data_IF_500325219082
#
_entry.id   IF_500325219082
#
_cell.length_a   1.000
_cell.length_b   1.000
_cell.length_c   1.000
_cell.angle_alpha   90.00
_cell.angle_beta   90.00
_cell.angle_gamma   90.00
#
_symmetry.space_group_name_H-M   'P 1'
#
loop_
_entity.id
_entity.type
_entity.pdbx_description
1 polymer ?
#
# COMPACT_ATOMS: atom_id res chain seq x y z
N UNK A 1 -16.87 44.55 3.38
CA UNK A 1 -16.25 43.84 4.04
C UNK A 1 -16.56 42.47 3.35
N UNK A 2 -15.89 41.86 2.74
CA UNK A 2 -16.17 40.53 1.45
C UNK A 2 -14.96 39.34 2.71
N UNK A 3 -15.79 38.38 3.06
CA UNK A 3 -15.15 36.88 3.59
C UNK A 3 -14.49 36.21 2.52
N UNK A 4 -13.55 36.17 1.80
CA UNK A 4 -13.55 35.11 0.67
C UNK A 4 -13.41 33.85 2.04
N UNK A 5 -13.80 32.88 1.61
CA UNK A 5 -13.91 31.40 2.11
C UNK A 5 -13.07 30.71 1.21
N UNK A 6 -11.36 30.57 1.02
CA UNK A 6 -10.62 29.35 1.00
C UNK A 6 -11.37 27.92 1.14
N UNK A 7 -11.76 27.08 0.06
CA UNK A 7 -11.74 25.92 0.19
C UNK A 7 -10.95 25.04 0.33
N UNK A 8 -11.27 24.14 1.65
CA UNK A 8 -11.12 22.95 2.29
C UNK A 8 -10.84 21.87 1.83
N UNK A 9 -10.60 21.66 0.46
CA UNK A 9 -10.47 20.44 -0.80
C UNK A 9 -8.99 20.38 -0.59
N UNK A 10 -7.86 20.61 -0.13
CA UNK A 10 -6.44 20.56 -0.44
C UNK A 10 -5.81 19.25 0.67
N UNK A 11 -6.78 19.20 1.64
CA UNK A 11 -6.26 18.45 3.10
C UNK A 11 -6.73 17.05 2.40
N UNK A 12 -7.61 16.49 1.83
CA UNK A 12 -7.87 14.86 1.94
C UNK A 12 -7.07 14.39 0.96
N UNK A 13 -6.15 14.93 0.12
CA UNK A 13 -5.49 13.98 -0.74
C UNK A 13 -3.80 13.60 -0.16
N UNK A 14 -3.69 14.56 0.61
CA UNK A 14 -1.90 13.81 1.80
C UNK A 14 -2.23 12.91 2.18
N UNK A 15 -3.17 12.44 2.50
CA UNK A 15 -3.50 11.45 3.36
C UNK A 15 -3.95 10.37 2.92
N UNK A 16 -3.79 10.06 1.70
CA UNK A 16 -3.96 8.55 1.58
C UNK A 16 -2.24 7.87 0.93
N UNK A 17 -1.02 9.24 0.94
CA UNK A 17 0.32 8.95 0.69
C UNK A 17 0.77 9.79 2.05
N UNK A 18 0.85 9.39 3.28
CA UNK A 18 1.46 9.85 4.53
C UNK A 18 3.13 10.09 4.46
N UNK A 19 3.30 10.87 3.83
CA UNK A 19 4.48 12.07 3.06
C UNK A 19 4.28 13.29 4.50
N UNK A 20 4.20 13.24 5.73
CA UNK A 20 4.38 13.87 6.26
C UNK A 20 5.63 15.23 5.86
N UNK A 21 5.26 16.03 5.23
CA UNK A 21 6.63 17.23 5.14
C UNK A 21 6.64 18.54 6.91
N UNK A 22 7.38 18.30 7.16
CA UNK A 22 7.84 18.88 8.20
C UNK A 22 8.37 20.40 7.85
N UNK A 23 7.32 21.70 7.80
CA UNK A 23 7.88 23.14 7.79
C UNK A 23 8.20 23.38 6.25
N UNK A 24 6.77 23.95 5.90
CA UNK A 24 7.05 24.85 4.60
C UNK A 24 8.56 25.02 4.01
N UNK A 25 8.69 24.94 3.19
CA UNK A 25 9.52 25.95 2.34
C UNK A 25 8.42 26.25 1.32
N UNK A 26 8.70 27.45 0.70
CA UNK A 26 8.07 28.55 0.08
C UNK A 26 7.31 27.05 -1.28
N UNK A 27 6.18 27.86 -1.71
CA UNK A 27 5.51 26.69 -2.38
C UNK A 27 6.31 27.09 -4.23
N UNK A 28 7.29 26.29 -4.17
CA UNK A 28 8.09 25.24 -5.22
C UNK A 28 6.66 25.08 -5.86
N UNK A 29 6.89 25.24 -7.22
CA UNK A 29 5.95 24.97 -7.97
C UNK A 29 6.18 23.67 -8.53
N UNK A 30 5.29 22.83 -8.46
CA UNK A 30 5.20 20.99 -8.76
C UNK A 30 5.73 21.02 -10.38
N UNK A 31 6.77 21.58 -10.68
CA UNK A 31 7.61 21.14 -11.89
C UNK A 31 7.03 19.44 -12.07
N UNK A 32 6.73 19.10 -13.38
CA UNK A 32 6.63 17.96 -13.56
C UNK A 32 7.62 16.93 -12.93
N UNK A 33 7.16 16.03 -11.75
CA UNK A 33 8.02 15.04 -11.24
C UNK A 33 7.82 13.89 -12.09
N UNK A 34 7.96 14.03 -13.47
CA UNK A 34 8.44 12.92 -14.14
C UNK A 34 10.12 12.68 -13.82
N UNK A 35 10.40 11.54 -13.74
CA UNK A 35 11.69 11.13 -12.92
C UNK A 35 12.37 10.93 -14.49
N UNK A 36 13.68 11.81 -14.89
CA UNK A 36 14.30 11.44 -16.24
C UNK A 36 14.30 9.71 -15.97
N UNK A 37 13.85 8.89 -16.88
CA UNK A 37 13.96 7.39 -17.31
C UNK A 37 15.33 7.18 -17.06
N UNK A 38 16.61 8.16 -16.97
CA UNK A 38 17.74 7.66 -16.88
C UNK A 38 18.12 8.77 -16.37
N UNK A 39 19.84 8.51 -15.22
CA UNK A 39 19.95 9.47 -14.82
C UNK A 39 20.98 10.36 -15.60
N UNK A 40 21.66 11.07 -15.16
CA UNK A 40 22.95 11.66 -16.19
C UNK A 40 24.06 11.05 -16.64
N UNK A 41 24.24 9.86 -16.56
CA UNK A 41 24.94 8.89 -16.44
C UNK A 41 24.39 8.10 -17.79
N UNK A 42 23.11 8.44 -17.77
CA UNK A 42 22.89 7.08 -18.77
C UNK A 42 22.03 5.48 -18.24
N UNK A 43 22.21 5.72 -16.89
CA UNK A 43 21.70 4.54 -16.34
C UNK A 43 20.53 4.48 -16.13
N UNK A 44 19.22 3.34 -16.67
CA UNK A 44 18.48 3.63 -16.51
C UNK A 44 17.92 2.94 -15.14
N UNK A 45 16.83 4.13 -14.38
CA UNK A 45 16.23 3.78 -12.94
C UNK A 45 14.40 3.92 -12.70
N UNK A 46 14.55 2.74 -11.63
CA UNK A 46 13.12 2.85 -11.07
C UNK A 46 13.01 4.37 -10.41
N UNK A 47 11.33 4.60 -10.55
CA UNK A 47 10.88 5.80 -10.05
C UNK A 47 11.59 5.88 -8.60
N UNK A 48 11.46 7.33 -8.26
CA UNK A 48 12.09 7.36 -6.78
C UNK A 48 10.99 7.23 -5.45
N UNK A 49 9.06 7.23 -6.25
CA UNK A 49 8.63 6.43 -5.24
C UNK A 49 7.82 5.63 -5.60
N UNK A 50 8.30 4.06 -5.54
CA UNK A 50 7.97 2.97 -5.96
C UNK A 50 6.89 2.07 -5.35
N UNK A 51 5.58 2.10 -6.33
CA UNK A 51 4.48 0.91 -5.93
C UNK A 51 5.13 -0.54 -6.09
N UNK A 52 4.74 -1.21 -5.51
CA UNK A 52 5.37 -3.28 -5.50
C UNK A 52 6.86 -2.74 -4.76
N UNK A 53 7.76 -3.76 -5.27
CA UNK A 53 7.72 -5.20 -6.48
C UNK A 53 6.66 -5.85 -6.46
N UNK A 54 6.22 -6.37 -7.65
CA UNK A 54 5.41 -7.85 -7.56
C UNK A 54 5.91 -8.54 -8.63
N UNK A 55 6.00 -9.58 -8.55
CA UNK A 55 6.47 -10.45 -9.62
C UNK A 55 5.42 -11.24 -10.04
N UNK A 56 4.91 -11.50 -11.68
CA UNK A 56 4.33 -11.79 -12.42
C UNK A 56 4.28 -13.16 -12.34
N UNK A 57 3.64 -14.33 -13.65
CA UNK A 57 3.95 -15.57 -13.69
C UNK A 57 5.01 -16.15 -14.15
N UNK A 58 5.49 -15.26 -14.97
CA UNK A 58 6.94 -15.48 -15.88
C UNK A 58 7.86 -14.77 -15.08
N UNK A 59 7.93 -14.55 -14.18
CA UNK A 59 9.35 -13.79 -13.49
C UNK A 59 9.60 -12.42 -13.54
N UNK A 60 8.71 -11.51 -14.42
CA UNK A 60 9.02 -10.16 -14.35
C UNK A 60 8.62 -9.46 -13.16
N UNK A 61 9.73 -8.82 -12.45
CA UNK A 61 9.30 -7.56 -11.70
C UNK A 61 8.82 -6.45 -11.96
N UNK A 62 7.21 -5.94 -11.54
CA UNK A 62 6.45 -5.01 -11.90
C UNK A 62 6.34 -4.18 -10.99
N UNK A 63 7.03 -2.50 -11.49
CA UNK A 63 6.38 -1.62 -10.32
C UNK A 63 5.43 -0.32 -10.68
N UNK A 64 4.80 0.23 -10.00
CA UNK A 64 3.97 1.05 -10.64
C UNK A 64 4.85 2.41 -9.70
N UNK A 65 4.33 3.82 -10.17
CA UNK A 65 4.58 4.96 -9.60
C UNK A 65 3.70 5.96 -9.66
N UNK A 66 3.88 7.42 -8.98
CA UNK A 66 2.32 8.40 -9.24
C UNK A 66 3.33 9.49 -9.69
N UNK A 67 3.50 9.08 -10.84
CA UNK A 67 3.41 10.10 -11.94
C UNK A 67 4.35 9.53 -13.52
N UNK A 68 5.01 8.25 -13.15
CA UNK A 68 6.04 7.89 -13.94
C UNK A 68 5.84 6.30 -14.59
N UNK A 69 4.33 6.47 -14.17
CA UNK A 69 3.98 5.22 -15.51
C UNK A 69 3.96 3.65 -14.38
N UNK A 70 4.20 2.25 -15.25
CA UNK A 70 4.38 1.08 -14.77
C UNK A 70 6.08 0.52 -15.18
N UNK A 71 6.65 0.12 -14.61
CA UNK A 71 7.59 -0.71 -14.55
C UNK A 71 8.28 -2.10 -14.91
N UNK A 72 8.90 -2.47 -15.62
CA UNK A 72 8.73 -3.95 -15.67
C UNK A 72 9.88 -4.46 -16.10
N UNK A 73 10.85 -4.91 -15.41
CA UNK A 73 12.09 -6.02 -14.94
C UNK A 73 11.79 -7.27 -15.53
N UNK A 74 12.37 -7.79 -16.40
CA UNK A 74 12.66 -9.20 -17.04
C UNK A 74 13.53 -9.91 -16.82
N UNK A 75 14.84 -9.56 -16.04
CA UNK A 75 15.39 -10.25 -16.03
C UNK A 75 16.81 -9.69 -16.93
N UNK A 76 16.58 -8.98 -17.92
CA UNK A 76 17.58 -8.59 -18.66
C UNK A 76 17.37 -6.82 -19.00
N UNK A 77 16.10 -6.37 -18.99
CA UNK A 77 15.98 -5.27 -19.38
C UNK A 77 14.47 -4.57 -18.87
N UNK A 78 14.83 -3.24 -18.29
CA UNK A 78 13.83 -2.50 -17.70
C UNK A 78 13.07 -1.31 -18.69
N UNK A 79 11.51 -2.66 -18.62
CA UNK A 79 10.97 -1.72 -19.88
C UNK A 79 9.62 -0.73 -18.66
N UNK A 80 9.55 0.27 -19.51
CA UNK A 80 8.36 1.56 -18.85
C UNK A 80 7.35 1.67 -19.88
N UNK A 81 6.08 1.75 -19.17
CA UNK A 81 4.84 1.84 -19.85
C UNK A 81 4.03 3.42 -19.08
N UNK A 82 3.62 4.27 -20.10
CA UNK A 82 3.58 5.30 -19.94
C UNK A 82 1.50 5.27 -20.52
N UNK A 83 1.05 6.58 -20.46
CA UNK A 83 -0.61 6.61 -20.70
C UNK A 83 -0.59 5.94 -22.66
N UNK A 84 0.66 6.97 -23.59
CA UNK A 84 0.57 6.01 -24.85
C UNK A 84 0.66 4.65 -25.06
N UNK A 85 1.26 4.06 -24.32
CA UNK A 85 1.79 2.48 -23.94
C UNK A 85 0.23 1.24 -23.41
N UNK A 86 -0.86 2.56 -22.97
CA UNK A 86 -2.24 1.82 -23.19
C UNK A 86 -2.26 2.41 -21.83
N UNK A 87 -1.99 2.56 -20.69
CA UNK A 87 -2.57 3.32 -19.49
C UNK A 87 -3.39 4.15 -19.60
N UNK A 88 -3.90 4.60 -18.61
CA UNK A 88 -4.57 5.69 -18.10
C UNK A 88 -4.33 6.85 -18.60
N UNK A 89 -3.03 7.04 -17.62
CA UNK A 89 -2.29 8.07 -17.30
C UNK A 89 -1.19 7.35 -16.32
N UNK A 90 -0.59 8.46 -16.08
CA UNK A 90 0.94 7.73 -15.90
C UNK A 90 1.46 7.82 -14.05
N UNK A 91 0.17 7.68 -13.95
CA UNK A 91 -0.07 7.39 -11.94
C UNK A 91 -0.43 6.05 -11.68
N UNK A 92 0.07 5.19 -11.31
CA UNK A 92 -0.19 3.81 -10.87
C UNK A 92 0.17 3.85 -9.47
N UNK A 93 -1.25 3.04 -8.77
CA UNK A 93 -1.53 3.48 -7.72
C UNK A 93 -1.62 1.87 -6.84
N UNK A 94 -1.58 0.88 -7.33
CA UNK A 94 -2.21 -0.28 -6.97
C UNK A 94 -1.59 -1.45 -7.96
N UNK A 95 -1.24 -2.87 -7.40
CA UNK A 95 -0.48 -3.89 -8.22
C UNK A 95 -1.19 -5.00 -7.18
N UNK A 96 -1.76 -6.10 -8.13
CA UNK A 96 -1.99 -7.48 -8.13
C UNK A 96 -1.84 -8.21 -9.05
N UNK A 97 -1.66 -9.86 -8.19
CA UNK A 97 -2.23 -10.70 -9.54
C UNK A 97 -3.52 -11.37 -9.05
N UNK A 98 -3.90 -11.71 -9.82
CA UNK A 98 -5.07 -13.21 -9.89
C UNK A 98 -5.14 -14.38 -9.74
N UNK A 99 -5.91 -15.18 -9.53
CA UNK A 99 -5.23 -16.51 -9.14
C UNK A 99 -4.35 -17.32 -10.40
N UNK A 100 -4.53 -16.99 -11.90
CA UNK A 100 -3.83 -17.42 -12.78
C UNK A 100 -2.31 -16.95 -12.65
N UNK A 101 -2.23 -15.59 -12.09
CA UNK A 101 -0.49 -15.29 -11.90
C UNK A 101 -0.54 -13.81 -12.96
N UNK A 102 -1.87 -13.06 -13.87
CA UNK A 102 -1.41 -12.25 -14.48
C UNK A 102 -1.63 -11.38 -13.64
N UNK A 103 -0.95 -9.69 -13.93
CA UNK A 103 -0.83 -8.72 -13.12
C UNK A 103 -2.14 -7.91 -13.96
N UNK A 104 -2.55 -7.71 -12.98
CA UNK A 104 -3.75 -6.24 -12.80
C UNK A 104 -3.07 -4.14 -12.03
N UNK A 105 -2.86 -4.24 -12.00
CA UNK A 105 -2.73 -2.70 -11.99
C UNK A 105 -4.10 -1.63 -12.25
N UNK A 106 -4.05 -0.55 -11.14
CA UNK A 106 -4.54 0.68 -11.48
C UNK A 106 -3.94 1.73 -12.19
N UNK A 107 -4.58 2.11 -12.68
CA UNK A 107 -3.71 3.31 -13.33
C UNK A 107 -4.97 4.31 -13.79
N UNK A 108 -4.64 5.71 -13.51
CA UNK A 108 -5.10 7.32 -13.36
C UNK A 108 -4.56 8.30 -13.53
N UNK A 109 -5.89 9.06 -13.89
CA UNK A 109 -5.46 10.23 -14.65
C UNK A 109 -4.37 11.04 -13.41
N UNK A 110 -3.20 12.35 -13.83
CA UNK A 110 -2.83 12.97 -13.26
C UNK A 110 -3.09 13.64 -11.94
N UNK A 111 -4.69 14.30 -12.57
CA UNK A 111 -5.40 15.17 -11.59
C UNK A 111 -6.01 14.85 -10.48
N UNK A 112 -5.87 15.32 -9.41
CA UNK A 112 -6.14 15.30 -7.82
C UNK A 112 -7.97 15.05 -8.13
N UNK A 113 -8.57 13.35 -7.93
CA UNK A 113 -10.25 12.87 -8.58
C UNK A 113 -9.63 12.29 -9.84
N UNK A 114 -8.93 12.76 -10.71
CA UNK A 114 -8.93 12.32 -12.14
C UNK A 114 -9.77 10.79 -12.08
N UNK A 115 -9.79 10.33 -13.24
CA UNK A 115 -10.64 9.07 -13.67
C UNK A 115 -9.46 7.86 -13.35
N UNK A 116 -9.50 6.60 -12.96
CA UNK A 116 -8.92 5.57 -12.44
C UNK A 116 -9.70 4.81 -13.03
N UNK A 117 -8.71 3.39 -13.76
CA UNK A 117 -9.21 2.13 -14.36
C UNK A 117 -8.83 1.10 -14.16
N UNK A 118 -8.63 -0.26 -14.13
CA UNK A 118 -8.43 -1.28 -13.87
C UNK A 118 -7.43 -1.96 -15.33
N UNK A 119 -6.24 -2.06 -15.50
CA UNK A 119 -5.37 -2.61 -16.77
C UNK A 119 -4.74 -4.00 -16.51
N UNK A 120 -5.06 -4.81 -17.21
CA UNK A 120 -4.12 -6.00 -17.44
C UNK A 120 -2.58 -5.99 -18.11
N UNK A 121 -1.94 -7.08 -17.35
CA UNK A 121 -1.20 -7.19 -18.69
C UNK A 121 -1.24 -8.53 -18.80
N UNK A 122 -1.05 -8.85 -20.79
CA UNK A 122 -1.45 -10.45 -21.20
C UNK A 122 0.26 -10.85 -21.74
N UNK A 123 1.26 -10.40 -21.46
CA UNK A 123 2.61 -10.86 -21.33
C UNK A 123 2.89 -10.26 -22.82
N UNK A 124 2.42 -9.20 -23.19
CA UNK A 124 2.91 -8.15 -24.42
C UNK A 124 2.64 -6.99 -24.59
N UNK A 125 1.41 -6.60 -23.52
CA UNK A 125 0.48 -5.17 -23.81
C UNK A 125 -0.04 -5.31 -22.52
N UNK A 126 -0.33 -4.02 -22.20
CA UNK A 126 -1.23 -3.50 -21.15
C UNK A 126 -2.37 -3.12 -21.74
N UNK A 127 -3.92 -3.44 -21.54
CA UNK A 127 -4.47 -3.12 -21.74
C UNK A 127 -5.60 -3.10 -20.10
N UNK A 128 -6.67 -1.70 -20.80
CA UNK A 128 -7.92 -1.79 -20.33
C UNK A 128 -8.57 -3.54 -19.60
N UNK A 129 -8.55 -3.74 -18.46
CA UNK A 129 -9.42 -4.77 -18.73
C UNK A 129 -10.58 -4.49 -18.62
N UNK A 130 -11.24 -5.75 -19.05
CA UNK A 130 -12.31 -5.77 -19.65
C UNK A 130 -13.53 -6.36 -18.58
N UNK A 131 -14.42 -5.94 -18.50
CA UNK A 131 -15.78 -6.74 -17.72
C UNK A 131 -16.92 -7.07 -18.59
N UNK A 132 -17.80 -7.75 -18.35
CA UNK A 132 -18.90 -7.98 -19.40
C UNK A 132 -20.12 -6.63 -19.07
N UNK A 133 -20.36 -6.44 -17.52
CA UNK A 133 -21.01 -5.36 -17.36
C UNK A 133 -20.04 -3.64 -17.17
N UNK A 134 -18.86 -3.80 -17.20
CA UNK A 134 -17.98 -2.89 -16.88
C UNK A 134 -18.02 -2.95 -15.24
N UNK A 135 -16.54 -1.88 -15.22
CA UNK A 135 -16.16 -1.94 -13.57
C UNK A 135 -17.23 -0.27 -12.91
N UNK A 136 -17.00 -0.46 -11.78
CA UNK A 136 -17.57 0.40 -10.85
C UNK A 136 -16.73 1.61 -11.16
N UNK A 137 -17.52 2.63 -10.83
CA UNK A 137 -16.65 4.22 -11.41
C UNK A 137 -15.25 4.46 -10.79
N UNK A 138 -14.40 4.91 -11.44
CA UNK A 138 -13.14 4.66 -10.61
C UNK A 138 -12.84 3.87 -9.36
N UNK A 139 -12.37 2.66 -10.03
CA UNK A 139 -11.85 1.36 -9.02
C UNK A 139 -10.36 1.75 -8.70
N UNK A 140 -10.38 1.28 -7.50
CA UNK A 140 -9.05 1.14 -6.79
C UNK A 140 -9.34 0.13 -5.87
N UNK A 141 -7.74 -0.03 -5.75
CA UNK A 141 -7.78 -1.23 -4.78
C UNK A 141 -7.96 -2.78 -5.18
N UNK A 142 -7.74 -3.23 -6.69
CA UNK A 142 -8.55 -4.49 -7.09
C UNK A 142 -7.84 -5.74 -5.32
N UNK A 143 -8.42 -7.08 -5.54
CA UNK A 143 -8.35 -7.73 -4.57
C UNK A 143 -9.23 -8.99 -5.16
N UNK A 144 -7.78 -10.50 -5.11
CA UNK A 144 -8.79 -11.32 -5.46
C UNK A 144 -8.60 -12.34 -4.20
N UNK A 145 -9.86 -12.40 -3.79
CA UNK A 145 -10.20 -13.41 -2.70
C UNK A 145 -9.10 -14.83 -2.74
N UNK A 146 -9.49 -15.74 -2.07
CA UNK A 146 -9.03 -17.13 -1.92
C UNK A 146 -9.80 -17.94 -2.66
N UNK A 147 -11.13 -17.47 -3.30
CA UNK A 147 -11.84 -17.98 -4.45
C UNK A 147 -12.16 -17.68 -5.82
N UNK A 148 -11.08 -16.47 -5.82
CA UNK A 148 -10.93 -15.77 -7.21
C UNK A 148 -11.66 -14.78 -7.80
N UNK A 149 -12.52 -14.47 -6.36
CA UNK A 149 -13.88 -13.47 -6.46
C UNK A 149 -12.76 -12.26 -6.61
N UNK A 150 -12.97 -11.45 -7.70
CA UNK A 150 -12.70 -9.90 -7.93
C UNK A 150 -13.25 -8.53 -6.90
N UNK A 151 -12.89 -8.13 -5.96
CA UNK A 151 -13.20 -6.93 -5.19
C UNK A 151 -12.30 -6.05 -5.72
N UNK A 152 -13.33 -4.39 -5.64
CA UNK A 152 -12.57 -3.81 -5.94
C UNK A 152 -13.31 -2.33 -4.72
N UNK A 153 -12.50 -1.55 -4.63
CA UNK A 153 -13.22 -0.48 -3.82
C UNK A 153 -13.47 0.97 -5.05
N UNK A 154 -14.46 1.16 -4.72
CA UNK A 154 -14.90 2.71 -5.16
C UNK A 154 -15.81 3.67 -4.67
N UNK A 155 -15.51 4.92 -5.17
CA UNK A 155 -16.70 5.95 -4.58
C UNK A 155 -16.48 6.05 -2.80
N UNK A 156 -15.78 4.95 -2.00
CA UNK A 156 -15.29 4.90 -0.84
C UNK A 156 -16.53 3.54 -0.38
N UNK A 157 -16.52 2.71 -1.26
CA UNK A 157 -17.13 1.37 -0.91
C UNK A 157 -16.73 0.32 -1.75
N UNK A 158 -16.46 -1.41 -0.86
CA UNK A 158 -16.54 -2.06 -1.56
C UNK A 158 -17.49 -3.09 -2.38
N UNK A 159 -17.16 -3.32 -3.49
CA UNK A 159 -18.07 -4.08 -4.80
C UNK A 159 -17.18 -5.46 -4.69
N UNK A 160 -18.01 -6.01 -5.03
CA UNK A 160 -17.55 -8.08 -5.33
C UNK A 160 -18.35 -8.12 -6.35
N UNK A 161 -17.21 -8.80 -7.30
CA UNK A 161 -17.84 -9.40 -8.58
C UNK A 161 -18.91 -10.91 -8.14
N UNK A 162 -20.10 -11.06 -8.90
CA UNK A 162 -20.90 -11.66 -8.50
C UNK A 162 -22.03 -12.02 -9.64
N UNK A 163 -22.02 -13.25 -10.01
CA UNK A 163 -22.34 -13.57 -11.35
C UNK A 163 -21.91 -12.93 -12.62
N UNK A 164 -20.76 -12.20 -12.56
CA UNK A 164 -19.95 -11.76 -14.11
C UNK A 164 -20.91 -9.96 -13.75
N UNK A 165 -21.35 -9.68 -12.32
CA UNK A 165 -21.89 -7.98 -12.52
C UNK A 165 -20.79 -8.04 -11.32
N UNK A 166 -20.90 -6.48 -10.83
CA UNK A 166 -20.42 -6.04 -9.45
C UNK A 166 -21.70 -5.29 -8.70
N UNK A 167 -21.54 -6.17 -7.37
CA UNK A 167 -22.40 -5.38 -6.19
C UNK A 167 -21.70 -4.59 -4.97
N UNK A 168 -22.15 -3.74 -4.82
CA UNK A 168 -21.90 -3.17 -3.67
C UNK A 168 -22.16 -4.09 -2.41
N UNK A 169 -20.81 -4.13 -1.49
CA UNK A 169 -20.63 -4.53 -0.30
C UNK A 169 -20.84 -3.93 0.75
N UNK A 170 -22.08 -3.82 1.53
CA UNK A 170 -22.56 -2.58 2.49
C UNK A 170 -21.42 -3.06 3.68
N UNK A 171 -20.67 -2.62 4.64
CA UNK A 171 -20.01 -2.56 5.95
C UNK A 171 -21.09 -1.69 6.93
N UNK A 172 -21.40 -2.29 7.96
CA UNK A 172 -22.04 -1.93 8.92
C UNK A 172 -22.18 -1.00 9.69
N UNK A 173 -23.28 -0.22 9.48
CA UNK A 173 -23.43 1.66 10.11
C UNK A 173 -22.26 1.55 11.00
N UNK A 174 -22.14 2.79 10.68
CA UNK A 174 -20.96 3.93 11.80
C UNK A 174 -21.96 3.53 13.50
N UNK A 175 -21.18 2.87 14.04
CA UNK A 175 -21.55 2.82 15.70
C UNK A 175 -20.74 3.26 16.84
N UNK A 176 -19.68 3.81 16.72
CA UNK A 176 -18.37 4.29 17.32
C UNK A 176 -18.05 5.68 17.18
N UNK A 177 -18.56 6.66 18.27
CA UNK A 177 -17.46 8.08 17.85
C UNK A 177 -17.08 7.82 16.72
N UNK A 178 -16.91 9.75 15.97
CA UNK A 178 -16.05 9.31 15.19
C UNK A 178 -14.43 10.41 15.89
N UNK A 179 -13.19 9.71 15.36
CA UNK A 179 -12.02 9.96 15.91
C UNK A 179 -11.13 11.01 15.07
N UNK A 180 -11.63 11.11 13.41
CA UNK A 180 -10.78 11.84 12.93
C UNK A 180 -11.75 12.75 11.81
N UNK A 181 -11.41 13.58 11.07
CA UNK A 181 -12.31 14.52 10.28
C UNK A 181 -12.41 14.01 9.28
N UNK A 182 -11.99 13.27 8.59
CA UNK A 182 -12.11 12.28 7.24
C UNK A 182 -13.91 11.47 7.44
N UNK A 183 -14.11 11.46 9.00
CA UNK A 183 -15.13 10.46 8.65
C UNK A 183 -15.23 8.62 8.38
N UNK A 184 -16.11 8.21 8.52
CA UNK A 184 -16.35 6.62 8.45
C UNK A 184 -15.71 6.49 6.92
N UNK A 185 -14.49 5.89 6.65
CA UNK A 185 -13.87 4.94 5.41
C UNK A 185 -13.38 3.97 5.46
N UNK A 186 -13.82 2.80 4.69
CA UNK A 186 -13.45 1.69 4.63
C UNK A 186 -12.03 1.70 3.68
N UNK A 187 -10.51 1.07 4.36
CA UNK A 187 -9.68 1.49 3.73
C UNK A 187 -9.20 0.14 2.63
N UNK A 188 -9.17 -1.46 3.40
CA UNK A 188 -8.93 -2.18 2.54
C UNK A 188 -9.24 -3.23 3.41
N UNK A 189 -8.76 -4.54 3.03
CA UNK A 189 -9.38 -5.61 2.91
C UNK A 189 -9.01 -6.62 3.01
N UNK A 190 -8.77 -8.15 3.45
CA UNK A 190 -8.04 -9.46 3.34
C UNK A 190 -9.41 -10.42 3.55
N UNK A 191 -9.07 -11.78 3.19
CA UNK A 191 -9.64 -12.83 3.10
C UNK A 191 -8.89 -13.52 3.96
N UNK A 192 -9.00 -14.05 4.95
CA UNK A 192 -8.16 -14.99 5.86
C UNK A 192 -8.56 -16.69 5.41
N UNK A 193 -7.36 -17.97 5.66
CA UNK A 193 -7.33 -18.91 5.12
C UNK A 193 -8.87 -19.53 5.53
N UNK A 194 -9.28 -19.36 6.62
CA UNK A 194 -10.62 -20.07 6.89
C UNK A 194 -11.68 -19.49 6.42
N UNK A 195 -11.71 -18.37 5.47
CA UNK A 195 -12.79 -18.18 4.11
C UNK A 195 -13.43 -16.95 5.08
N UNK A 196 -13.23 -16.20 6.22
CA UNK A 196 -13.52 -14.88 6.64
C UNK A 196 -13.03 -13.90 5.83
N UNK A 197 -13.63 -12.73 6.11
CA UNK A 197 -13.10 -11.67 5.09
C UNK A 197 -13.22 -9.89 5.83
N UNK A 198 -12.05 -9.91 6.09
CA UNK A 198 -11.89 -8.90 7.16
C UNK A 198 -11.69 -7.30 6.25
N UNK A 199 -12.52 -6.74 6.66
CA UNK A 199 -12.42 -4.77 6.60
C UNK A 199 -11.72 -3.92 7.46
N UNK A 200 -10.67 -3.00 6.69
CA UNK A 200 -10.78 -2.02 7.71
C UNK A 200 -11.23 -0.70 7.66
N UNK A 201 -11.14 -0.21 8.76
CA UNK A 201 -11.95 1.57 8.46
C UNK A 201 -10.74 2.10 8.86
N UNK A 202 -11.18 3.88 8.69
CA UNK A 202 -10.56 4.80 9.64
C UNK A 202 -11.07 4.95 11.41
N UNK A 203 -11.95 4.69 11.72
CA UNK A 203 -12.57 4.99 12.73
C UNK A 203 -13.67 4.17 13.46
N UNK A 204 -13.41 3.16 12.92
CA UNK A 204 -14.59 1.86 13.17
C UNK A 204 -13.62 0.65 13.40
N UNK A 205 -12.79 0.55 13.41
CA UNK A 205 -11.78 -0.74 14.08
C UNK A 205 -11.99 -1.34 12.55
N UNK A 206 -12.16 -2.78 13.09
CA UNK A 206 -12.08 -3.55 11.96
C UNK A 206 -13.25 -4.59 11.76
N UNK A 207 -14.12 -5.13 10.62
CA UNK A 207 -15.41 -5.83 10.60
C UNK A 207 -14.70 -6.81 10.07
N UNK A 208 -15.23 -8.37 10.71
CA UNK A 208 -15.19 -9.59 10.18
C UNK A 208 -16.25 -10.12 9.74
N UNK A 209 -16.50 -10.62 8.36
CA UNK A 209 -17.73 -11.21 7.87
C UNK A 209 -16.93 -12.32 8.01
N UNK A 210 -17.98 -13.14 8.31
CA UNK A 210 -18.08 -14.87 8.58
C UNK A 210 -19.10 -15.44 7.39
N UNK A 211 -19.09 -14.89 6.47
CA UNK A 211 -20.46 -15.34 5.92
C UNK A 211 -22.06 -14.95 5.74
N UNK A 212 -22.09 -15.04 6.66
CA UNK A 212 -23.15 -14.54 7.52
C UNK A 212 -23.46 -13.48 8.13
N UNK A 213 -22.50 -12.98 9.58
CA UNK A 213 -22.42 -12.03 10.51
C UNK A 213 -21.17 -11.09 10.26
N UNK A 214 -21.85 -9.76 10.70
CA UNK A 214 -20.55 -8.86 11.08
C UNK A 214 -19.63 -9.31 12.34
N UNK A 215 -18.56 -9.05 12.48
CA UNK A 215 -18.20 -9.11 13.62
C UNK A 215 -17.49 -7.98 13.85
N UNK A 216 -17.42 -7.15 14.87
CA UNK A 216 -16.55 -5.74 14.99
C UNK A 216 -15.29 -6.19 16.36
N UNK A 217 -14.03 -5.73 15.25
CA UNK A 217 -12.66 -5.61 16.73
C UNK A 217 -12.39 -4.07 16.56
N UNK A 218 -12.48 -3.72 17.92
CA UNK A 218 -12.40 -2.34 18.44
C UNK A 218 -11.25 -2.12 19.24
N UNK A 219 -11.22 -0.98 19.96
CA UNK A 219 -10.43 -0.67 21.30
C UNK A 219 -10.84 -1.31 22.32
N UNK A 220 -12.24 -1.58 22.51
CA UNK A 220 -12.81 -2.08 23.79
C UNK A 220 -12.05 -3.93 23.36
N UNK A 221 -11.99 -4.24 22.24
CA UNK A 221 -11.42 -5.37 22.24
C UNK A 221 -9.47 -5.54 22.16
N UNK A 222 -8.93 -4.53 22.48
CA UNK A 222 -7.90 -4.17 22.85
C UNK A 222 -6.64 -3.71 21.47
N UNK A 223 -7.39 -3.16 20.32
CA UNK A 223 -6.81 -2.23 19.56
C UNK A 223 -6.32 -1.05 20.04
N UNK A 224 -5.21 -0.30 19.78
CA UNK A 224 -5.10 0.71 20.13
C UNK A 224 -5.61 1.88 19.86
N UNK A 225 -5.75 1.91 19.10
CA UNK A 225 -6.61 2.52 18.00
C UNK A 225 -8.36 2.14 17.14
N UNK A 226 -9.32 2.77 16.94
CA UNK A 226 -10.32 2.21 15.86
C UNK A 226 -9.98 2.72 14.05
N UNK A 227 -9.06 3.07 14.37
CA UNK A 227 -8.08 3.74 12.66
C UNK A 227 -7.31 2.30 11.98
N UNK A 228 -7.47 1.12 11.90
CA UNK A 228 -6.87 0.04 11.24
C UNK A 228 -6.62 -0.12 9.58
N UNK A 229 -5.63 -0.68 9.33
CA UNK A 229 -4.91 -1.16 8.11
C UNK A 229 -4.92 -3.02 8.43
N UNK A 230 -5.41 -3.23 7.38
CA UNK A 230 -5.08 -4.82 7.58
C UNK A 230 -3.89 -5.40 6.68
N UNK A 231 -3.23 -6.13 7.37
CA UNK A 231 -1.69 -6.84 6.56
C UNK A 231 -1.97 -7.96 6.05
N UNK A 232 -1.85 -8.68 6.72
CA UNK A 232 -1.41 -10.44 6.19
C UNK A 232 -1.97 -11.49 7.56
N UNK A 233 -2.36 -12.41 6.58
CA UNK A 233 -2.45 -13.55 8.08
C UNK A 233 -1.37 -14.37 7.63
N UNK A 234 -0.70 -14.72 9.00
CA UNK A 234 0.70 -15.69 8.78
C UNK A 234 0.64 -16.61 8.84
N UNK A 235 1.71 -17.19 8.69
CA UNK A 235 1.69 -19.24 8.66
C UNK A 235 0.67 -19.80 10.42
N UNK A 236 0.71 -18.91 11.30
CA UNK A 236 0.14 -19.55 12.46
C UNK A 236 -1.36 -19.17 12.30
N UNK A 237 -2.10 -18.09 11.64
CA UNK A 237 -3.31 -18.01 11.71
C UNK A 237 -3.44 -16.76 12.27
N UNK A 238 -2.39 -15.94 13.00
CA UNK A 238 -2.69 -14.30 13.40
C UNK A 238 -3.09 -13.47 11.90
N UNK A 239 -3.75 -12.32 12.33
CA UNK A 239 -3.67 -11.63 11.59
C UNK A 239 -3.35 -10.79 12.14
N UNK A 240 -1.90 -9.93 11.11
CA UNK A 240 -1.20 -8.73 11.58
C UNK A 240 -1.63 -7.21 10.95
N UNK A 241 -1.87 -6.19 11.90
CA UNK A 241 -2.68 -5.32 11.12
C UNK A 241 -2.13 -4.00 11.94
N UNK A 242 -2.01 -3.28 11.31
CA UNK A 242 -1.74 -1.59 12.54
C UNK A 242 -2.42 -0.43 12.54
N UNK A 243 -2.49 -0.34 13.69
CA UNK A 243 -3.66 1.74 14.12
C UNK A 243 -2.73 2.49 14.06
N UNK A 244 -3.55 3.23 13.41
CA UNK A 244 -2.85 4.97 13.67
C UNK A 244 -3.54 6.01 13.88
N UNK A 245 -3.22 6.92 14.89
CA UNK A 245 -3.76 7.80 15.42
C UNK A 245 -3.16 9.28 15.33
N UNK A 246 -3.74 9.99 14.59
CA UNK A 246 -3.11 11.41 14.46
C UNK A 246 -4.05 12.55 15.34
N UNK A 247 -3.43 13.20 16.37
CA UNK A 247 -4.28 14.06 16.70
C UNK A 247 -4.19 15.35 15.75
N UNK A 248 -4.73 16.21 14.99
CA UNK A 248 -5.05 17.24 14.55
C UNK A 248 -4.51 18.18 14.58
N UNK A 249 -4.83 18.68 15.89
CA UNK A 249 -4.43 20.24 16.94
C UNK A 249 -3.66 19.62 17.94
N UNK A 250 -3.44 18.46 18.58
CA UNK A 250 -2.22 18.23 19.39
C UNK A 250 -1.07 17.62 18.54
N UNK A 251 -1.02 17.39 17.24
CA UNK A 251 0.06 16.76 16.43
C UNK A 251 0.22 15.56 17.35
N UNK A 252 -0.07 15.33 18.04
CA UNK A 252 0.23 13.55 18.80
C UNK A 252 -0.24 12.39 17.60
N UNK A 253 0.61 11.77 17.15
CA UNK A 253 0.98 10.70 16.35
C UNK A 253 1.52 9.03 17.35
N UNK A 254 0.44 8.39 17.08
CA UNK A 254 0.60 7.14 17.65
C UNK A 254 0.06 6.12 17.03
N UNK A 255 1.18 5.13 16.10
CA UNK A 255 0.94 4.07 15.65
C UNK A 255 0.77 2.56 16.64
N UNK A 256 1.18 2.07 16.29
CA UNK A 256 0.92 0.22 16.93
C UNK A 256 1.19 -0.94 15.60
N UNK A 257 2.33 -1.37 15.49
CA UNK A 257 1.83 -2.70 15.13
C UNK A 257 0.82 -3.72 16.21
N UNK A 258 0.07 -4.38 15.54
CA UNK A 258 -1.07 -5.55 16.68
C UNK A 258 -0.86 -6.98 15.25
N UNK A 259 -1.50 -7.71 16.29
CA UNK A 259 -1.39 -8.93 15.69
C UNK A 259 -2.88 -9.64 16.76
N UNK A 260 -3.97 -9.72 15.64
CA UNK A 260 -4.62 -10.48 16.42
C UNK A 260 -4.76 -12.55 15.77
N UNK A 261 -4.86 -13.28 17.67
CA UNK A 261 -4.69 -14.92 17.24
C UNK A 261 -5.80 -15.49 17.16
N UNK A 262 -6.99 -14.83 16.99
CA UNK A 262 -8.72 -15.13 16.92
C UNK A 262 -8.91 -15.08 17.96
N UNK A 263 -8.96 -14.33 19.05
CA UNK A 263 -8.85 -13.80 20.65
C UNK A 263 -8.52 -12.92 21.26
N UNK A 264 -7.44 -12.35 21.23
CA UNK A 264 -6.75 -11.18 21.93
C UNK A 264 -6.12 -10.70 20.70
N UNK A 265 -5.93 -9.27 21.24
CA UNK A 265 -5.05 -8.43 20.44
C UNK A 265 -3.79 -8.23 20.96
N UNK A 266 -2.37 -8.85 20.80
CA UNK A 266 -1.13 -8.08 20.90
C UNK A 266 -0.50 -7.05 20.39
N UNK A 267 -0.02 -5.96 20.88
CA UNK A 267 0.18 -4.70 20.42
C UNK A 267 1.87 -4.86 20.85
N UNK A 268 2.95 -4.41 20.35
CA UNK A 268 4.38 -4.45 20.64
C UNK A 268 4.43 -2.72 20.91
N UNK A 269 3.89 -2.24 21.91
CA UNK A 269 4.55 -1.05 22.69
C UNK A 269 5.84 -0.57 22.74
N UNK A 270 6.50 -1.31 22.94
CA UNK A 270 7.95 -1.08 23.06
C UNK A 270 8.95 -0.92 22.35
N UNK A 271 8.54 -1.46 21.41
CA UNK A 271 9.96 -1.54 19.97
C UNK A 271 9.65 0.24 19.05
N UNK A 272 11.03 0.77 19.52
CA UNK A 272 11.30 2.16 18.96
C UNK A 272 10.35 2.49 17.49
N UNK A 273 10.15 3.25 17.37
CA UNK A 273 9.69 3.53 16.04
C UNK A 273 8.30 2.58 15.66
N UNK A 274 7.89 1.93 16.57
CA UNK A 274 6.73 1.11 15.96
C UNK A 274 5.66 2.18 16.35
N UNK A 275 5.73 2.44 17.42
CA UNK A 275 4.76 2.92 18.49
C UNK A 275 4.09 4.43 18.51
N UNK A 276 4.97 5.19 17.26
CA UNK A 276 5.36 6.79 17.23
C UNK A 276 4.69 6.40 15.72
N UNK A 277 4.93 5.80 14.78
CA UNK A 277 4.76 5.70 13.57
C UNK A 277 4.11 4.86 12.88
N UNK A 278 3.54 5.29 11.90
CA UNK A 278 2.46 4.31 10.67
C UNK A 278 3.30 3.29 10.09
N UNK A 279 2.51 2.09 10.02
CA UNK A 279 3.51 0.97 9.51
C UNK A 279 2.16 0.44 8.20
N UNK A 280 2.91 1.23 7.12
CA UNK A 280 1.99 1.11 5.62
C UNK A 280 2.72 -0.60 5.03
N UNK A 281 3.31 -1.56 5.37
CA UNK A 281 4.25 -2.60 4.87
C UNK A 281 4.30 -3.71 6.04
N UNK A 282 3.70 -5.04 5.78
CA UNK A 282 3.93 -6.04 6.37
C UNK A 282 3.87 -6.76 5.56
N UNK A 283 4.96 -8.03 5.79
CA UNK A 283 5.51 -9.30 4.51
C UNK A 283 5.56 -10.36 5.58
N UNK A 284 5.25 -12.03 5.62
CA UNK A 284 5.62 -12.76 6.14
C UNK A 284 6.65 -13.30 5.25
N UNK A 285 7.91 -13.23 5.42
CA UNK A 285 9.12 -14.39 4.62
C UNK A 285 8.79 -15.60 4.87
N UNK A 286 9.57 -16.64 3.97
CA UNK A 286 9.30 -17.72 3.33
C UNK A 286 10.11 -18.77 4.84
N UNK A 287 10.96 -18.12 5.62
CA UNK A 287 11.41 -18.47 6.85
C UNK A 287 10.14 -18.54 7.88
N UNK A 288 9.71 -17.31 7.82
CA UNK A 288 8.25 -17.14 9.18
C UNK A 288 8.75 -16.14 9.43
N UNK A 289 10.01 -15.14 9.23
CA UNK A 289 9.60 -13.79 10.41
C UNK A 289 8.87 -13.04 9.41
N UNK A 290 8.32 -11.77 10.10
CA UNK A 290 7.64 -10.95 10.16
C UNK A 290 8.28 -9.34 9.98
N UNK A 291 8.45 -8.76 8.68
CA UNK A 291 9.04 -7.86 8.08
C UNK A 291 7.81 -6.34 8.06
N UNK A 292 8.49 -5.73 8.58
CA UNK A 292 7.52 -4.39 8.56
C UNK A 292 8.44 -2.95 8.52
N UNK A 293 7.86 -2.07 7.87
CA UNK A 293 8.48 -0.44 7.62
C UNK A 293 7.77 0.74 8.77
N UNK A 294 8.29 0.95 9.73
CA UNK A 294 8.12 1.84 10.30
C UNK A 294 8.84 3.53 9.95
N UNK A 295 7.85 4.28 9.42
CA UNK A 295 8.32 5.64 8.60
C UNK A 295 8.85 6.05 9.43
N UNK A 296 10.45 6.79 9.21
CA UNK A 296 11.16 7.85 9.82
C UNK A 296 12.40 6.78 10.67
N UNK A 297 11.75 5.74 10.79
CA UNK A 297 13.00 4.90 11.74
C UNK A 297 13.50 3.60 11.03
N UNK A 298 12.50 3.20 9.73
CA UNK A 298 13.62 1.70 9.54
C UNK A 298 12.85 0.38 9.17
N UNK A 299 13.55 -0.16 8.53
CA UNK A 299 12.42 -1.84 8.40
C UNK A 299 12.89 -2.67 10.15
N UNK A 300 12.33 -3.33 10.04
CA UNK A 300 12.42 -4.64 11.09
C UNK A 300 11.94 -5.61 11.09
N UNK A 301 12.26 -6.52 11.35
CA UNK A 301 12.58 -8.02 11.25
C UNK A 301 11.90 -8.48 12.80
N UNK A 302 10.78 -9.45 12.68
CA UNK A 302 10.31 -10.12 13.77
C UNK A 302 10.57 -11.57 13.74
N UNK A 303 10.63 -12.29 14.53
CA UNK A 303 11.38 -13.55 14.23
C UNK A 303 10.40 -14.45 15.02
N UNK A 304 9.33 -14.04 15.61
CA UNK A 304 8.43 -14.57 16.69
C UNK A 304 8.91 -14.42 18.14
N UNK A 305 9.66 -14.05 18.23
CA UNK A 305 10.16 -13.59 19.72
C UNK A 305 10.93 -12.07 19.96
N UNK A 306 11.75 -11.70 19.25
CA UNK A 306 12.45 -10.26 19.34
C UNK A 306 12.62 -9.78 17.67
N UNK A 307 12.55 -8.54 17.84
CA UNK A 307 12.40 -7.36 16.88
C UNK A 307 14.23 -6.84 16.22
N UNK A 308 14.41 -7.04 15.21
CA UNK A 308 15.72 -6.34 14.68
C UNK A 308 15.29 -5.41 13.77
N UNK A 309 15.85 -4.47 13.99
CA UNK A 309 15.87 -3.15 13.00
C UNK A 309 16.99 -3.25 11.70
N UNK A 310 16.64 -2.66 10.67
CA UNK A 310 17.93 -2.48 10.07
C UNK A 310 17.54 -1.14 9.29
N UNK A 311 18.74 -0.18 9.90
CA UNK A 311 18.96 0.86 9.82
C UNK A 311 20.12 2.13 9.02
N UNK A 312 20.57 0.41 8.27
CA UNK A 312 22.01 0.82 7.27
C UNK A 312 21.66 1.14 5.71
N UNK A 313 21.66 2.30 5.48
CA UNK A 313 21.86 2.18 4.24
C UNK A 313 22.81 2.56 3.11
N UNK A 314 22.72 1.91 1.67
CA UNK A 314 23.85 2.05 0.78
C UNK A 314 23.53 2.72 -0.45
N UNK A 315 24.14 4.09 -0.96
CA UNK A 315 25.07 4.60 -0.08
C UNK A 315 24.68 5.41 0.98
N UNK A 316 25.60 5.94 2.05
CA UNK A 316 25.08 6.76 3.27
C UNK A 316 24.25 7.66 2.55
N UNK A 317 23.01 8.22 3.29
CA UNK A 317 22.02 9.23 2.58
C UNK A 317 22.07 10.04 4.53
N UNK A 318 22.42 11.18 4.81
CA UNK A 318 21.91 11.34 6.01
C UNK A 318 20.79 12.08 6.08
N UNK A 319 19.90 12.64 5.20
CA UNK A 319 19.02 12.99 4.40
C UNK A 319 17.50 12.11 4.42
N UNK A 320 18.11 10.90 4.26
CA UNK A 320 17.20 9.74 3.77
C UNK A 320 16.27 9.37 4.81
N UNK A 321 14.81 9.58 4.58
CA UNK A 321 14.05 9.28 5.52
C UNK A 321 13.14 7.92 5.19
N UNK A 322 12.98 7.48 5.98
CA UNK A 322 12.08 5.45 6.27
C UNK A 322 11.17 6.26 5.78
N UNK A 323 10.21 5.92 4.75
CA UNK A 323 9.12 6.23 4.12
C UNK A 323 8.60 5.61 3.07
N UNK A 324 8.53 3.73 3.82
CA UNK A 324 8.60 2.13 3.11
C UNK A 324 6.88 2.50 2.90
N UNK A 325 7.02 2.31 1.51
CA UNK A 325 5.21 2.16 1.42
C UNK A 325 4.76 0.13 0.39
N UNK A 326 5.94 -0.07 0.87
CA UNK A 326 5.72 -1.91 -0.14
C UNK A 326 7.23 -2.78 0.69
N UNK A 327 6.85 -4.18 0.92
CA UNK A 327 7.25 -4.93 1.34
C UNK A 327 7.41 -6.39 -0.21
N UNK A 328 8.18 -6.61 -0.45
CA UNK A 328 8.46 -8.06 -1.57
C UNK A 328 9.27 -8.54 -0.99
N UNK A 329 9.36 -10.35 -0.94
CA UNK A 329 10.09 -10.89 -1.66
C UNK A 329 9.57 -12.19 -2.72
N UNK A 330 11.34 -11.54 -3.42
CA UNK A 330 10.87 -12.52 -4.83
C UNK A 330 10.64 -14.09 -5.26
N UNK A 331 10.91 -14.34 -6.00
CA UNK A 331 10.91 -16.28 -6.15
C UNK A 331 12.37 -16.63 -5.58
N UNK A 332 13.43 -15.44 -6.23
CA UNK A 332 14.63 -16.19 -5.57
C UNK A 332 15.33 -15.78 -4.10
N UNK A 333 14.36 -15.59 -3.19
CA UNK A 333 14.32 -15.19 -1.90
C UNK A 333 14.27 -13.87 -1.46
N UNK A 334 15.16 -12.79 -2.21
CA UNK A 334 15.54 -11.51 -1.75
C UNK A 334 14.17 -10.95 -1.51
N UNK A 335 14.62 -9.91 -0.40
CA UNK A 335 13.84 -8.53 -0.10
C UNK A 335 13.81 -7.37 -0.60
N UNK A 336 12.74 -6.79 -0.97
CA UNK A 336 12.76 -5.67 -1.78
C UNK A 336 11.71 -4.16 -1.20
N UNK A 337 12.10 -3.08 -0.85
CA UNK A 337 11.57 -2.63 -0.10
C UNK A 337 11.50 -1.09 -1.02
N UNK A 338 10.20 -0.66 -1.32
CA UNK A 338 9.83 0.61 -1.74
C UNK A 338 9.83 1.77 -1.12
N UNK A 339 10.59 2.84 -0.85
CA UNK A 339 11.02 3.76 0.26
C UNK A 339 10.16 5.07 -1.15
N UNK A 340 10.22 6.27 -0.27
CA UNK A 340 10.33 7.73 -0.74
C UNK A 340 12.31 7.74 -0.90
N UNK A 341 12.27 7.55 -2.23
CA UNK A 341 13.92 7.70 -2.85
C UNK A 341 14.26 6.27 -3.39
N UNK A 342 13.34 5.34 -4.05
CA UNK A 342 13.61 4.92 -4.64
C UNK A 342 13.34 3.27 -4.06
N UNK A 343 13.96 2.22 -5.05
CA UNK A 343 13.58 0.50 -4.29
C UNK A 343 15.20 0.56 -3.83
N UNK A 344 14.93 -0.35 -2.84
CA UNK A 344 16.47 -1.05 -2.14
C UNK A 344 15.93 -2.42 -2.07
N UNK A 345 17.03 -3.13 -2.03
CA UNK A 345 17.55 -4.73 -1.86
C UNK A 345 17.92 -4.67 -0.53
N UNK A 346 17.66 -5.75 0.44
CA UNK A 346 18.12 -6.24 1.63
C UNK A 346 19.68 -6.88 1.04
N UNK A 347 20.74 -6.85 1.54
CA UNK A 347 22.28 -7.33 1.81
C UNK A 347 22.71 -7.42 2.93
N UNK A 348 22.57 -8.92 3.57
CA UNK A 348 22.91 -8.98 4.57
C UNK A 348 22.87 -7.84 5.74
N UNK A 349 22.39 -7.15 6.37
CA UNK A 349 22.09 -6.18 7.34
C UNK A 349 22.19 -5.21 6.69
N UNK A 350 21.93 -4.72 5.39
CA UNK A 350 22.20 -3.29 4.94
C UNK A 350 21.03 -3.07 3.73
N UNK A 351 20.48 -1.93 3.23
CA UNK A 351 19.53 -1.56 2.60
C UNK A 351 20.60 -1.13 1.60
N UNK A 352 20.72 -1.66 0.12
CA UNK A 352 20.98 -1.11 -0.88
C UNK A 352 20.29 -0.33 -1.72
N UNK A 353 20.13 0.83 -2.33
CA UNK A 353 19.66 1.93 -3.47
C UNK A 353 20.04 1.10 -4.47
N UNK A 354 19.05 0.20 -5.14
CA UNK A 354 19.54 -0.10 -6.18
C UNK A 354 18.42 0.87 -7.50
N UNK A 355 17.47 1.90 -7.17
CA UNK A 355 16.80 2.88 -7.68
C UNK A 355 18.03 2.72 -9.40
N UNK A 356 18.87 3.26 -9.31
CA UNK A 356 19.79 3.51 -10.64
C UNK A 356 20.70 2.47 -10.77
N UNK A 357 20.51 2.02 -12.38
CA UNK A 357 21.27 0.99 -12.68
C UNK A 357 21.49 -0.59 -12.58
N UNK A 358 20.15 -0.76 -11.53
CA UNK A 358 20.85 -1.97 -10.11
C UNK A 358 21.63 -2.05 -9.71
N UNK A 359 21.60 -3.36 -9.14
CA UNK A 359 21.37 -4.84 -9.89
C UNK A 359 19.49 -4.89 -9.72
N UNK A 360 18.98 -5.42 -10.29
CA UNK A 360 17.72 -5.63 -10.38
C UNK A 360 17.39 -7.52 -10.21
N UNK A 361 18.25 -7.99 -10.77
CA UNK A 361 18.49 -9.87 -10.61
C UNK A 361 19.36 -10.10 -9.69
#
# INVERSE_FOLDING_TARGET
MSHVLLPSILLAVIMAFGCHLATEPAAATLGSMVPELQDSAGHQQVAEYPIGPIEDSDGNLWLGSVGSGAMMWDGEELRYFHAEDGLLGDRVTGLTLDSAGQLWLVSAEENLGGRSALMTWDGATLARAKHPTGFPINPVRPYFDNSGVLWVQSEGRFHREVNGDFEPFPLPEPNLPRTNTTGYEPKNMRQVRNGDHWFATSDQGAFRWDGEDFHQLTTADGLPTNNVSLHLEDRYGNLWLSCFHWHLTTGDQRGALCMWDGKTVTSFPDVPGLTENEVYSVLEDRDGNIWMCATGHGVYRYDGINFKAFTQIQPENPDFRFGCNSIYQDRKGRLWFGFGGGLYRLDGDTLVNVTRGGPWD
#
